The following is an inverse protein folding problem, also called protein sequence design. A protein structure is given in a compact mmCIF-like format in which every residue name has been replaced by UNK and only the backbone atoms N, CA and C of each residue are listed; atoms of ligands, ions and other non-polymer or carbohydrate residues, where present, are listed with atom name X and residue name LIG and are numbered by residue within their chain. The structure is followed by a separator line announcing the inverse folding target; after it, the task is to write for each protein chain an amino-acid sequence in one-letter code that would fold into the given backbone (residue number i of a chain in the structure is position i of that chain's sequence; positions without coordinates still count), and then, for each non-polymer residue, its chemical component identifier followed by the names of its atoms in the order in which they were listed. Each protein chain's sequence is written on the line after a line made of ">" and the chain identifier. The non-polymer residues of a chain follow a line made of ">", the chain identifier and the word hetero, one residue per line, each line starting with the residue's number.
data_IF_480195321071
#
_entry.id   IF_480195321071
#
_cell.length_a   1.000
_cell.length_b   1.000
_cell.length_c   1.000
_cell.angle_alpha   90.00
_cell.angle_beta   90.00
_cell.angle_gamma   90.00
#
_symmetry.space_group_name_H-M   'P 1'
#
loop_
_entity.id
_entity.type
_entity.pdbx_description
1 polymer ?
#
# COMPACT_ATOMS: atom_id res chain seq x y z
N UNK A 1 -21.71 13.31 -2.65
CA UNK A 1 -21.35 14.28 -2.75
C UNK A 1 -20.60 14.96 -1.83
N UNK A 2 -19.04 15.63 -2.26
CA UNK A 2 -18.46 15.97 -0.80
C UNK A 2 -18.88 17.16 -0.34
N UNK A 3 -18.54 17.35 0.86
CA UNK A 3 -19.05 18.36 1.39
C UNK A 3 -18.70 19.54 1.18
N UNK A 4 -17.44 19.52 1.31
CA UNK A 4 -15.93 20.39 0.69
C UNK A 4 -16.00 20.02 -0.54
N UNK A 5 -15.63 20.99 -1.37
CA UNK A 5 -14.96 20.49 -2.96
C UNK A 5 -13.86 20.33 -2.86
N UNK A 6 -13.23 19.98 -1.70
CA UNK A 6 -11.60 19.55 -2.00
C UNK A 6 -10.83 19.14 -2.74
N UNK A 7 -9.54 18.92 -3.34
CA UNK A 7 -9.49 18.66 -4.44
C UNK A 7 -8.54 16.99 -4.00
N UNK A 8 -8.94 16.84 -2.42
CA UNK A 8 -8.23 15.46 -1.73
C UNK A 8 -8.46 16.07 -0.15
N UNK A 9 -8.43 14.60 -0.01
CA UNK A 9 -8.73 14.38 1.56
C UNK A 9 -7.62 13.50 2.21
N UNK A 10 -7.06 13.14 3.58
CA UNK A 10 -6.55 12.54 4.59
C UNK A 10 -6.86 12.19 5.69
N UNK A 11 -6.74 11.14 6.13
CA UNK A 11 -6.62 10.46 7.49
C UNK A 11 -5.92 9.38 7.91
N UNK A 12 -5.15 9.91 9.25
CA UNK A 12 -4.43 9.38 9.59
C UNK A 12 -5.12 8.58 11.35
N UNK A 13 -4.18 8.16 11.60
CA UNK A 13 -3.91 7.28 12.95
C UNK A 13 -3.93 8.00 14.53
N UNK A 14 -3.40 7.70 15.07
CA UNK A 14 -3.86 7.93 16.59
C UNK A 14 -2.17 8.75 16.28
N UNK A 15 -1.23 8.11 16.09
CA UNK A 15 0.30 8.54 16.20
C UNK A 15 0.68 8.70 14.74
N UNK A 16 0.02 8.71 13.49
CA UNK A 16 0.22 9.48 12.29
C UNK A 16 1.26 8.62 11.54
N UNK A 17 1.43 7.02 11.71
CA UNK A 17 2.12 6.38 11.03
C UNK A 17 1.77 5.67 9.75
N UNK A 18 0.74 5.79 10.15
CA UNK A 18 -0.58 5.83 8.28
C UNK A 18 -1.29 6.95 8.31
N UNK A 19 -1.12 6.49 7.05
CA UNK A 19 -2.48 7.64 6.12
C UNK A 19 -3.17 6.38 5.05
N UNK A 20 -4.38 7.24 4.99
CA UNK A 20 -5.64 6.69 4.33
C UNK A 20 -5.98 8.07 3.27
N UNK A 21 -5.63 7.94 1.97
CA UNK A 21 -6.26 9.54 1.15
C UNK A 21 -7.43 9.16 0.70
N UNK A 22 -8.18 10.18 0.18
CA UNK A 22 -9.93 10.45 -0.58
C UNK A 22 -9.45 10.92 -1.63
N UNK A 23 -9.78 10.94 -2.99
CA UNK A 23 -10.00 11.50 -4.09
C UNK A 23 -11.00 12.72 -4.05
N UNK A 24 -10.76 13.70 -5.06
CA UNK A 24 -11.86 14.55 -5.30
C UNK A 24 -13.39 14.31 -5.74
N UNK A 25 -13.52 12.79 -5.80
CA UNK A 25 -15.06 12.11 -5.53
C UNK A 25 -15.54 11.29 -4.83
N UNK A 26 -14.78 11.69 -3.76
CA UNK A 26 -15.10 10.44 -2.47
C UNK A 26 -14.54 9.05 -2.02
N UNK A 27 -13.86 8.72 -2.89
CA UNK A 27 -12.96 7.24 -3.55
C UNK A 27 -12.44 7.43 -2.08
N UNK A 28 -11.88 6.11 -1.97
CA UNK A 28 -10.95 5.91 -0.70
C UNK A 28 -9.86 5.34 -1.77
N UNK A 29 -8.41 5.97 -1.23
CA UNK A 29 -7.66 5.62 -2.60
C UNK A 29 -6.57 4.87 -1.01
N UNK A 30 -6.27 3.47 -1.04
CA UNK A 30 -5.65 2.82 -0.11
C UNK A 30 -3.96 3.07 0.25
N UNK A 31 -3.06 2.42 1.27
CA UNK A 31 -1.97 2.40 0.95
C UNK A 31 -1.25 1.67 -0.04
N UNK A 32 -1.64 0.32 -0.49
CA UNK A 32 -1.29 0.08 -2.38
C UNK A 32 -1.18 0.94 -3.44
N UNK A 33 -2.66 1.78 -3.36
CA UNK A 33 -2.71 2.65 -4.22
C UNK A 33 -2.05 4.39 -4.40
N UNK A 34 -1.69 4.49 -3.26
CA UNK A 34 -0.72 5.48 -2.83
C UNK A 34 0.98 5.19 -3.08
N UNK A 35 1.01 3.85 -2.62
CA UNK A 35 2.35 3.71 -2.55
C UNK A 35 2.06 3.22 -4.14
N UNK A 36 1.54 2.71 -4.83
CA UNK A 36 1.34 2.72 -6.76
C UNK A 36 2.02 3.74 -7.40
N UNK A 37 1.51 4.79 -7.17
CA UNK A 37 1.51 6.34 -7.40
C UNK A 37 2.75 6.58 -7.35
N UNK A 38 3.38 6.48 -6.08
CA UNK A 38 4.82 6.87 -5.63
C UNK A 38 5.70 6.57 -6.23
N UNK A 39 5.62 4.55 -6.18
CA UNK A 39 6.76 3.90 -7.22
C UNK A 39 6.87 4.15 -8.73
N UNK A 40 5.82 4.25 -9.15
CA UNK A 40 5.77 5.02 -10.39
C UNK A 40 6.49 5.75 -10.75
N UNK A 41 6.08 7.25 -10.20
CA UNK A 41 7.16 8.42 -10.57
C UNK A 41 8.52 7.95 -9.98
N UNK A 42 8.35 7.48 -8.67
CA UNK A 42 10.02 7.55 -8.74
C UNK A 42 10.93 6.44 -10.13
N UNK A 43 9.86 5.61 -10.50
CA UNK A 43 10.59 4.61 -11.07
C UNK A 43 10.77 5.76 -12.54
N UNK A 44 9.48 6.38 -13.12
CA UNK A 44 10.11 7.21 -14.13
C UNK A 44 11.05 8.30 -14.15
N UNK A 45 11.45 8.44 -13.05
CA UNK A 45 12.53 9.44 -12.99
C UNK A 45 13.87 8.68 -12.58
N UNK A 46 14.11 7.65 -12.49
CA UNK A 46 15.12 6.71 -12.14
C UNK A 46 15.72 6.83 -10.74
N UNK A 47 14.55 7.26 -9.82
CA UNK A 47 14.85 7.52 -8.00
C UNK A 47 14.52 6.06 -7.09
N UNK A 48 14.01 5.28 -7.71
CA UNK A 48 13.14 3.89 -7.08
C UNK A 48 14.94 2.54 -7.52
N UNK A 49 15.66 2.68 -6.53
CA UNK A 49 16.90 1.19 -6.52
C UNK A 49 16.12 0.38 -7.17
N UNK A 50 16.58 -0.68 -8.01
CA UNK A 50 16.70 -1.76 -8.98
C UNK A 50 14.82 -1.94 -8.96
N UNK A 51 14.54 -0.36 -8.87
CA UNK A 51 13.17 -0.13 -9.37
C UNK A 51 12.12 -1.35 -8.45
N UNK A 52 12.66 -1.68 -7.45
CA UNK A 52 11.73 -2.91 -6.25
C UNK A 52 11.01 -1.83 -5.25
N UNK A 53 10.19 -2.66 -5.11
CA UNK A 53 8.98 -1.97 -3.98
C UNK A 53 9.01 -3.19 -2.88
N UNK A 54 8.91 -3.13 -1.43
CA UNK A 54 8.77 -4.04 -0.46
C UNK A 54 7.02 -4.19 0.29
N UNK A 55 6.43 -4.96 -0.12
CA UNK A 55 5.03 -4.89 0.69
C UNK A 55 5.05 -6.25 1.34
N UNK A 56 3.88 -6.26 1.83
CA UNK A 56 3.92 -7.83 2.50
C UNK A 56 2.50 -8.63 1.92
N UNK A 57 2.49 -9.89 2.06
CA UNK A 57 1.39 -10.98 0.99
C UNK A 57 -0.30 -10.14 1.31
N UNK A 58 -0.60 -9.35 2.29
CA UNK A 58 -2.27 -8.72 1.94
C UNK A 58 -2.15 -7.53 1.22
N UNK A 59 -1.05 -7.12 0.28
CA UNK A 59 -1.35 -6.21 -1.01
C UNK A 59 -1.97 -6.23 -1.82
N UNK A 60 -3.01 -6.10 -2.45
CA UNK A 60 -3.40 -6.46 -3.49
C UNK A 60 -2.96 -6.57 -5.14
N UNK A 61 -2.92 -7.98 -5.49
CA UNK A 61 -2.59 -7.62 -7.02
C UNK A 61 -2.72 -7.14 -8.12
N UNK A 62 -3.06 -6.12 -7.84
CA UNK A 62 -3.31 -4.92 -9.26
C UNK A 62 -2.12 -4.14 -8.64
N UNK A 63 -1.73 -3.95 -7.31
CA UNK A 63 -0.28 -3.37 -7.26
C UNK A 63 0.75 -4.16 -7.77
N UNK A 64 1.22 -5.63 -7.62
CA UNK A 64 2.27 -6.27 -8.34
C UNK A 64 2.02 -5.67 -9.83
N UNK A 65 1.14 -5.76 -10.73
CA UNK A 65 0.59 -5.61 -12.10
C UNK A 65 1.11 -4.19 -12.43
N UNK A 66 0.92 -3.35 -11.45
CA UNK A 66 0.97 -1.70 -12.01
C UNK A 66 2.81 -1.58 -11.72
N UNK A 67 3.11 -2.33 -11.01
CA UNK A 67 4.95 -2.05 -11.16
C UNK A 67 5.28 -2.87 -11.96
N UNK A 68 4.86 -3.84 -12.21
CA UNK A 68 5.57 -5.36 -12.83
C UNK A 68 5.30 -3.98 -14.68
N UNK A 69 4.04 -3.46 -15.07
CA UNK A 69 3.81 -3.07 -16.38
C UNK A 69 4.88 -1.91 -16.42
N UNK A 70 5.31 -1.18 -15.45
CA UNK A 70 6.57 -0.17 -15.23
C UNK A 70 7.75 -1.00 -15.47
N UNK A 71 8.18 -2.30 -15.52
CA UNK A 71 9.87 -2.58 -15.16
C UNK A 71 10.41 -2.54 -14.03
N UNK A 72 9.43 -2.28 -13.10
CA UNK A 72 9.69 -2.47 -11.90
C UNK A 72 9.40 -3.72 -10.81
N UNK A 73 9.75 -4.45 -9.61
CA UNK A 73 9.94 -5.66 -8.96
C UNK A 73 9.01 -5.51 -7.70
N UNK A 74 7.81 -6.05 -7.78
CA UNK A 74 7.62 -6.19 -6.14
C UNK A 74 8.33 -7.25 -5.12
N UNK A 75 8.55 -6.98 -4.01
CA UNK A 75 8.83 -8.49 -3.23
C UNK A 75 8.03 -8.19 -1.92
N UNK A 76 7.38 -9.34 -2.23
CA UNK A 76 6.21 -10.11 -0.84
C UNK A 76 6.92 -10.53 0.34
N UNK A 77 6.82 -10.27 1.64
CA UNK A 77 7.04 -10.03 3.19
C UNK A 77 5.80 -10.56 3.51
N UNK A 78 6.39 -11.51 4.93
CA UNK A 78 5.41 -11.44 5.80
C UNK A 78 4.99 -10.17 6.79
N UNK A 79 3.62 -10.83 7.02
CA UNK A 79 2.41 -9.06 7.55
C UNK A 79 3.13 -8.87 8.70
N UNK A 80 3.67 -7.54 8.64
CA UNK A 80 4.47 -6.93 9.99
C UNK A 80 5.30 -5.73 9.06
N UNK A 81 4.90 -4.52 9.58
CA UNK A 81 6.34 -3.48 9.15
C UNK A 81 7.57 -3.88 9.29
N UNK A 82 7.98 -4.49 10.63
CA UNK A 82 9.34 -4.99 10.49
C UNK A 82 10.08 -5.50 9.22
N UNK A 83 8.96 -6.64 8.85
CA UNK A 83 9.63 -7.30 7.87
C UNK A 83 9.57 -6.70 6.89
N UNK A 84 8.60 -5.75 6.53
CA UNK A 84 8.73 -5.16 5.00
C UNK A 84 10.43 -3.70 5.43
N UNK A 85 10.49 -3.69 6.42
CA UNK A 85 11.89 -2.53 6.50
C UNK A 85 12.95 -4.04 6.39
N UNK A 86 13.08 -4.92 7.02
CA UNK A 86 14.13 -5.58 7.06
C UNK A 86 13.77 -6.02 5.53
N UNK A 87 13.13 -6.29 5.12
CA UNK A 87 13.49 -6.55 3.26
C UNK A 87 14.05 -5.26 2.51
N UNK A 88 13.48 -4.06 2.44
CA UNK A 88 13.44 -2.76 2.36
C UNK A 88 15.51 -2.56 2.50
N UNK A 89 15.43 -3.49 3.37
CA UNK A 89 17.18 -2.73 3.84
C UNK A 89 18.14 -3.73 3.18
N UNK A 90 17.52 -5.26 3.21
CA UNK A 90 18.04 -6.48 2.22
C UNK A 90 18.20 -6.23 1.03
N UNK A 91 17.12 -5.81 0.06
CA UNK A 91 17.19 -5.26 -1.73
C UNK A 91 17.55 -3.97 -1.74
N UNK A 92 17.75 -2.99 -0.45
CA UNK A 92 18.47 -1.77 -0.59
C UNK A 92 17.29 -0.68 -1.55
N UNK A 93 15.91 -1.11 -1.58
CA UNK A 93 15.02 -0.35 -2.07
C UNK A 93 14.71 0.90 -0.95
N UNK A 94 14.03 2.13 -1.33
CA UNK A 94 13.83 2.89 -0.60
C UNK A 94 12.33 3.26 -0.44
N UNK A 95 11.50 2.74 -1.23
CA UNK A 95 10.05 2.37 -0.65
C UNK A 95 9.42 1.10 -0.36
N UNK A 96 8.82 0.97 0.65
CA UNK A 96 7.70 -0.10 0.86
C UNK A 96 6.91 0.28 1.79
N UNK A 97 5.63 -0.78 2.20
CA UNK A 97 4.35 -0.72 2.90
C UNK A 97 3.48 -1.62 3.07
N UNK A 98 2.17 -1.24 3.66
CA UNK A 98 1.31 -1.82 3.68
C UNK A 98 0.17 -1.27 3.23
N UNK A 99 -0.94 -2.32 2.83
CA UNK A 99 -1.91 -1.61 2.16
C UNK A 99 -2.76 -0.55 3.84
N UNK A 100 -2.64 -1.32 4.81
CA UNK A 100 -2.96 0.19 5.29
C UNK A 100 -2.76 1.30 5.73
N UNK A 101 -1.76 1.65 4.99
CA UNK A 101 -1.20 3.08 4.86
C UNK A 101 0.34 3.19 5.69
N UNK A 102 0.58 2.43 5.93
CA UNK A 102 2.01 2.30 6.76
C UNK A 102 3.16 2.20 5.71
N UNK A 103 3.43 3.40 5.30
CA UNK A 103 4.57 3.02 4.16
C UNK A 103 5.53 4.09 4.45
N UNK A 104 6.98 3.43 4.36
CA UNK A 104 8.27 3.64 4.47
C UNK A 104 8.98 4.40 3.46
N UNK A 105 9.30 5.44 3.45
CA UNK A 105 10.50 6.23 2.39
C UNK A 105 11.55 6.07 3.02
N UNK A 106 12.43 5.55 3.22
CA UNK A 106 13.70 5.16 3.35
C UNK A 106 14.56 5.69 3.29
N UNK A 107 14.71 7.21 2.25
CA UNK A 107 15.48 8.21 2.09
C UNK A 107 15.44 9.77 3.28
N UNK A 108 14.02 9.35 3.63
CA UNK A 108 13.54 10.87 4.63
C UNK A 108 13.27 10.18 5.73
N UNK A 109 12.45 9.34 6.19
CA UNK A 109 12.36 8.10 7.44
C UNK A 109 12.84 6.52 7.68
N UNK A 110 12.75 6.44 9.03
CA UNK A 110 13.31 4.55 8.97
C UNK A 110 12.18 4.20 9.58
N UNK A 111 10.87 4.44 9.68
CA UNK A 111 9.74 4.04 9.95
C UNK A 111 8.94 4.72 8.63
N UNK A 112 7.18 4.26 9.00
CA UNK A 112 6.11 4.46 8.62
C UNK A 112 5.86 6.26 9.23
N UNK A 113 5.34 6.84 7.77
CA UNK A 113 4.84 8.48 8.23
C UNK A 113 3.69 8.54 7.46
N UNK A 114 2.87 8.94 7.97
CA UNK A 114 1.34 9.13 7.42
C UNK A 114 1.78 10.60 6.49
N UNK A 115 2.49 10.94 7.56
CA UNK A 115 2.55 12.74 7.35
C UNK A 115 3.49 13.36 5.91
N UNK A 116 4.58 12.42 5.97
CA UNK A 116 5.79 12.19 4.33
C UNK A 116 5.05 11.65 3.48
N UNK A 117 4.24 10.47 4.32
CA UNK A 117 3.65 9.90 2.81
C UNK A 117 3.04 10.80 2.10
N UNK A 118 1.94 11.73 2.93
CA UNK A 118 0.89 12.39 2.41
C UNK A 118 1.85 13.76 1.40
N UNK A 119 2.68 14.52 1.77
CA UNK A 119 3.65 15.00 1.34
C UNK A 119 4.20 14.66 -0.07
N UNK A 120 4.49 12.99 0.39
CA UNK A 120 5.20 12.54 -1.22
C UNK A 120 4.29 12.56 -2.14
N UNK A 121 3.27 12.16 -2.03
CA UNK A 121 1.87 12.22 -2.83
C UNK A 121 1.37 13.14 -3.42
N UNK A 122 1.36 14.45 -2.64
CA UNK A 122 0.29 15.56 -3.48
C UNK A 122 2.12 16.23 -3.85
N UNK A 123 2.97 15.86 -3.64
CA UNK A 123 4.46 15.67 -4.63
C UNK A 123 4.07 15.41 -6.41
N UNK A 124 3.54 14.07 -6.25
CA UNK A 124 3.56 13.15 -7.60
C UNK A 124 2.28 14.50 -8.28
N UNK A 125 1.04 14.81 -7.17
CA UNK A 125 -0.44 15.26 -7.76
C UNK A 125 0.52 16.64 -8.74
N UNK A 126 1.24 17.54 -7.54
CA UNK A 126 2.03 18.89 -8.30
C UNK A 126 2.36 18.21 -9.49
N UNK A 127 3.48 17.54 -10.03
CA UNK A 127 4.55 17.70 -11.11
C UNK A 127 3.41 17.10 -11.84
N UNK A 128 2.33 16.30 -12.03
CA UNK A 128 1.63 15.24 -13.69
C UNK A 128 0.49 16.12 -13.09
N UNK A 129 0.33 17.26 -12.52
CA UNK A 129 -1.29 18.56 -12.80
C UNK A 129 -2.35 17.46 -12.96
N UNK A 130 -2.81 16.19 -12.12
CA UNK A 130 -3.70 15.44 -12.17
C UNK A 130 -4.19 15.26 -11.06
N UNK A 131 -5.94 15.23 -10.59
CA UNK A 131 -6.50 14.90 -10.32
C UNK A 131 -5.96 13.26 -9.09
N UNK A 132 -6.84 13.48 -8.38
CA UNK A 132 -6.12 11.58 -7.40
C UNK A 132 -6.71 10.71 -7.80
N UNK A 133 -8.22 11.41 -8.57
CA UNK A 133 -8.66 9.76 -9.23
C UNK A 133 -8.45 9.54 -10.61
N UNK A 134 -7.47 10.53 -10.94
CA UNK A 134 -6.62 9.78 -12.26
C UNK A 134 -5.39 9.06 -11.40
N UNK A 135 -4.78 9.54 -10.94
CA UNK A 135 -3.18 9.26 -10.55
C UNK A 135 -3.75 7.73 -10.22
N UNK A 136 -4.64 7.02 -8.96
CA UNK A 136 -4.79 6.35 -8.56
C UNK A 136 -5.24 5.28 -9.53
N UNK A 137 -5.95 5.49 -10.69
CA UNK A 137 -6.10 4.56 -11.19
C UNK A 137 -5.40 3.83 -12.26
N UNK A 138 -4.25 4.44 -12.29
CA UNK A 138 -2.73 3.46 -12.07
C UNK A 138 -2.64 2.06 -11.88
N UNK A 139 -3.52 1.54 -10.64
CA UNK A 139 -4.06 0.48 -10.48
C UNK A 139 -4.68 -0.25 -10.23
N UNK A 140 -5.36 -1.00 -10.96
CA UNK A 140 -6.79 -1.78 -10.84
C UNK A 140 -6.98 -2.63 -9.43
N UNK A 141 -7.82 -2.05 -8.70
CA UNK A 141 -7.80 -2.85 -7.60
C UNK A 141 -8.93 -4.19 -8.19
N UNK A 142 -7.87 -4.99 -7.61
CA UNK A 142 -9.23 -6.52 -7.83
C UNK A 142 -10.06 -6.93 -6.87
N UNK A 143 -11.38 -6.97 -6.56
CA UNK A 143 -12.34 -7.40 -5.98
C UNK A 143 -11.25 -8.77 -4.67
N UNK A 144 -11.09 -7.80 -3.34
CA UNK A 144 -10.28 -8.41 -2.23
C UNK A 144 -11.30 -8.32 -0.73
N UNK A 145 -11.14 -9.10 -0.14
CA UNK A 145 -12.47 -9.33 1.03
C UNK A 145 -11.45 -9.99 1.95
N UNK A 146 -11.59 -8.97 3.46
CA UNK A 146 -10.50 -9.26 4.65
C UNK A 146 -11.70 -9.68 5.40
N UNK A 147 -11.95 -10.57 6.47
CA UNK A 147 -12.67 -11.28 7.44
C UNK A 147 -11.99 -11.40 8.75
N UNK A 148 -12.31 -10.45 9.27
CA UNK A 148 -11.82 -10.61 11.29
C UNK A 148 -12.58 -11.25 11.84
N UNK A 149 -12.26 -12.26 12.34
CA UNK A 149 -13.13 -13.11 13.38
C UNK A 149 -12.11 -13.15 15.14
N UNK A 150 -12.69 -12.83 15.67
CA UNK A 150 -12.78 -13.32 17.13
C UNK A 150 -12.77 -14.21 17.56
N UNK A 151 -11.45 -14.73 17.65
CA UNK A 151 -11.37 -16.36 18.51
C UNK A 151 -10.26 -16.25 19.96
N UNK A 152 -11.02 -17.39 20.67
CA UNK A 152 -10.32 -17.75 21.89
C UNK A 152 -8.99 -18.16 21.54
N UNK A 153 -8.45 -19.19 20.61
CA UNK A 153 -7.19 -19.13 20.43
C UNK A 153 -6.64 -19.37 19.55
N UNK A 154 -5.69 -18.13 18.75
CA UNK A 154 -5.34 -18.37 17.03
C UNK A 154 -5.11 -20.14 16.90
N UNK A 155 -4.27 -20.81 17.45
CA UNK A 155 -3.51 -21.86 16.85
C UNK A 155 -4.82 -22.84 16.52
N UNK A 156 -5.49 -22.86 17.72
CA UNK A 156 -6.88 -23.66 17.71
C UNK A 156 -7.99 -23.48 16.03
N UNK A 157 -7.85 -22.06 16.17
CA UNK A 157 -8.34 -22.04 14.87
C UNK A 157 -8.32 -22.48 13.33
N UNK A 158 -6.59 -22.35 13.25
CA UNK A 158 -5.69 -23.10 11.96
C UNK A 158 -6.01 -24.59 12.30
N UNK A 159 -5.90 -25.00 13.33
CA UNK A 159 -5.95 -26.44 13.43
C UNK A 159 -7.25 -26.99 13.34
N UNK A 160 -8.50 -26.18 13.43
CA UNK A 160 -9.77 -27.02 13.44
C UNK A 160 -9.62 -27.40 11.94
N UNK A 161 -10.29 -28.98 11.99
CA UNK A 161 -10.44 -29.77 10.65
C UNK A 161 -11.41 -29.07 10.02
N UNK A 162 -12.77 -28.83 10.33
CA UNK A 162 -13.68 -28.27 9.63
C UNK A 162 -13.54 -27.11 8.96
N UNK A 163 -12.98 -26.31 9.38
CA UNK A 163 -11.87 -25.00 9.06
C UNK A 163 -10.98 -25.09 7.56
N UNK A 164 -9.92 -26.51 8.38
CA UNK A 164 -9.06 -26.45 7.21
C UNK A 164 -9.63 -27.75 5.75
N UNK A 165 -10.81 -28.52 5.97
CA UNK A 165 -11.62 -28.94 5.19
C UNK A 165 -12.39 -27.66 3.97
N UNK A 166 -12.86 -26.66 4.61
CA UNK A 166 -13.74 -25.64 3.97
C UNK A 166 -12.50 -24.73 3.09
N UNK A 167 -11.08 -24.82 3.48
CA UNK A 167 -10.31 -23.96 2.98
C UNK A 167 -10.22 -24.39 1.72
N UNK A 168 -9.54 -25.33 1.97
CA UNK A 168 -9.25 -26.40 0.69
C UNK A 168 -10.01 -26.41 -0.65
N UNK A 169 -11.62 -26.52 0.11
CA UNK A 169 -12.49 -27.08 -1.06
C UNK A 169 -12.84 -25.53 -1.78
N UNK A 170 -12.14 -24.33 -1.49
CA UNK A 170 -12.65 -23.14 -1.76
C UNK A 170 -11.23 -22.74 -2.83
N UNK A 171 -9.76 -23.00 -2.25
CA UNK A 171 -8.82 -22.45 -3.19
C UNK A 171 -8.97 -24.02 -4.68
#
# INVERSE_FOLDING_TARGET
>A
MLRQKADLGFSYDGDADRVIAVDEKGNIVDGDQIMAICALNLIKKAQLPNKTVATTLMSNIGFDRAIEKAGGKVIKTNIGDRYVLEMMKKVKTVLGGEQSGHIIFSQYSTTGDGLLTSLQLMKVLREEEKPLSNLASVMEKYPQIILNYEVKEKERFFTNVSIKKFVKETE
#
